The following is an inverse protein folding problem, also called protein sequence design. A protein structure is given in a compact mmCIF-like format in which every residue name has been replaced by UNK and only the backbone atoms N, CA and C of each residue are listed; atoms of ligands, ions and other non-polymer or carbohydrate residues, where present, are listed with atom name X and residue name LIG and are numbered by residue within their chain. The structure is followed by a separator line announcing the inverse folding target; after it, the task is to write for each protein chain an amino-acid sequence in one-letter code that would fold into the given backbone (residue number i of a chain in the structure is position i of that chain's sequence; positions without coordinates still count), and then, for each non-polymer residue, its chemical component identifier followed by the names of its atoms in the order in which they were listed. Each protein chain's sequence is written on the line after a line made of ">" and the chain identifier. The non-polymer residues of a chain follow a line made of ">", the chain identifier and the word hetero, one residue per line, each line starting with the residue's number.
data_IF_134448069935
#
_entry.id   IF_134448069935
#
_cell.length_a   1.000
_cell.length_b   1.000
_cell.length_c   1.000
_cell.angle_alpha   90.00
_cell.angle_beta   90.00
_cell.angle_gamma   90.00
#
_symmetry.space_group_name_H-M   'P 1'
#
loop_
_entity.id
_entity.type
_entity.pdbx_description
1 polymer ?
#
# COMPACT_ATOMS: atom_id res chain seq x y z
N UNK A 1 7.29 23.83 -6.66
CA UNK A 1 7.60 22.99 -7.30
C UNK A 1 6.58 22.32 -7.97
N UNK A 2 6.48 22.49 -9.52
CA UNK A 2 5.26 21.92 -10.38
C UNK A 2 5.61 20.24 -10.42
N UNK A 3 4.57 19.42 -9.36
CA UNK A 3 4.51 17.96 -9.80
C UNK A 3 4.14 17.68 -10.98
N UNK A 4 4.84 17.05 -11.88
CA UNK A 4 3.99 16.35 -12.93
C UNK A 4 3.30 14.92 -12.89
N UNK A 5 1.60 14.89 -13.11
CA UNK A 5 1.37 13.88 -13.26
C UNK A 5 1.31 12.86 -13.75
N UNK A 6 1.34 11.84 -13.50
CA UNK A 6 1.50 10.36 -14.64
C UNK A 6 0.27 9.92 -14.62
N UNK A 7 -0.25 9.23 -15.36
CA UNK A 7 -1.19 8.17 -15.50
C UNK A 7 -0.61 6.51 -16.32
N UNK A 8 -1.49 5.68 -15.10
CA UNK A 8 -1.70 4.48 -16.50
C UNK A 8 -2.23 3.63 -15.91
N UNK A 9 -2.36 2.54 -17.05
CA UNK A 9 -3.64 1.41 -16.08
C UNK A 9 -3.19 1.01 -14.98
N UNK A 10 -2.40 0.59 -14.37
CA UNK A 10 -1.66 0.12 -13.43
C UNK A 10 -0.33 0.59 -12.77
N UNK A 11 -0.80 1.16 -11.45
CA UNK A 11 0.62 1.48 -10.67
C UNK A 11 2.18 1.02 -10.50
N UNK A 12 2.16 -0.34 -10.68
CA UNK A 12 3.12 -0.87 -11.16
C UNK A 12 4.05 -0.76 -12.77
N UNK A 13 2.94 0.07 -13.71
CA UNK A 13 3.31 0.71 -14.56
C UNK A 13 4.25 1.70 -14.57
N UNK A 14 3.94 2.98 -13.63
CA UNK A 14 4.27 4.13 -13.32
C UNK A 14 5.66 3.98 -12.45
N UNK A 15 5.38 2.78 -11.64
CA UNK A 15 6.39 2.68 -10.69
C UNK A 15 7.86 2.12 -11.79
N UNK A 16 7.37 1.28 -12.63
CA UNK A 16 8.37 0.65 -13.90
C UNK A 16 9.14 1.78 -14.40
N UNK A 17 8.40 2.82 -14.94
CA UNK A 17 9.03 4.06 -15.79
C UNK A 17 9.94 4.61 -15.06
N UNK A 18 9.21 5.22 -13.88
CA UNK A 18 10.24 6.02 -12.80
C UNK A 18 11.68 4.76 -12.91
N UNK A 19 11.42 3.88 -12.24
CA UNK A 19 12.77 3.19 -11.75
C UNK A 19 13.71 3.10 -13.25
N UNK A 20 13.51 2.75 -14.15
CA UNK A 20 13.74 3.08 -15.71
C UNK A 20 14.86 3.80 -15.99
N UNK A 21 13.89 4.76 -15.68
CA UNK A 21 14.16 6.14 -15.96
C UNK A 21 15.28 6.80 -15.31
N UNK A 22 15.47 6.15 -14.10
CA UNK A 22 16.85 6.77 -12.53
C UNK A 22 17.54 5.61 -12.97
N UNK A 23 17.76 4.53 -13.32
CA UNK A 23 18.81 3.77 -13.60
C UNK A 23 19.99 3.97 -13.06
N UNK A 24 20.45 5.02 -13.89
CA UNK A 24 21.83 5.84 -13.57
C UNK A 24 22.49 5.73 -12.07
N UNK A 25 20.88 6.62 -11.40
CA UNK A 25 21.49 7.01 -10.05
C UNK A 25 21.34 5.73 -8.73
N UNK A 26 20.86 4.57 -9.41
CA UNK A 26 20.82 3.40 -8.95
C UNK A 26 21.87 2.50 -8.95
N UNK A 27 23.22 2.71 -8.03
CA UNK A 27 24.33 1.98 -8.04
C UNK A 27 24.27 0.93 -7.00
N UNK A 28 23.18 1.43 -5.73
CA UNK A 28 23.03 0.30 -4.51
C UNK A 28 21.65 -0.24 -4.52
N UNK A 29 21.20 -0.94 -3.94
CA UNK A 29 19.89 -1.59 -3.40
C UNK A 29 18.57 -0.83 -3.27
N UNK A 30 17.71 -0.77 -3.06
CA UNK A 30 16.54 -0.03 -2.87
C UNK A 30 16.19 -0.92 -1.82
N UNK A 31 15.63 -0.05 -0.41
CA UNK A 31 14.83 -0.71 0.86
C UNK A 31 13.53 -1.05 0.46
N UNK A 32 12.89 -2.02 0.51
CA UNK A 32 11.44 -1.98 0.30
C UNK A 32 10.49 -2.92 2.37
N UNK A 33 9.62 -2.53 2.79
CA UNK A 33 9.52 -3.35 3.70
C UNK A 33 8.76 -4.77 3.41
N UNK A 34 8.90 -5.42 4.40
CA UNK A 34 8.81 -7.34 4.01
C UNK A 34 6.91 -7.25 3.73
N UNK A 35 6.27 -6.13 3.93
CA UNK A 35 5.21 -6.63 4.39
C UNK A 35 4.47 -5.68 3.02
N UNK A 36 5.06 -5.81 2.17
CA UNK A 36 4.47 -5.36 0.77
C UNK A 36 3.49 -6.31 0.09
N UNK A 37 2.88 -5.39 -0.98
CA UNK A 37 2.45 -6.44 -1.95
C UNK A 37 3.35 -6.79 -2.98
N UNK A 38 3.41 -8.16 -3.44
CA UNK A 38 4.63 -8.82 -4.35
C UNK A 38 4.56 -7.99 -5.51
N UNK A 39 3.34 -6.98 -5.99
CA UNK A 39 3.75 -6.15 -6.93
C UNK A 39 4.88 -5.12 -7.53
N UNK A 40 5.39 -5.17 -6.03
CA UNK A 40 6.43 -3.97 -6.06
C UNK A 40 7.66 -4.99 -6.44
N UNK A 41 8.45 -5.51 -5.63
CA UNK A 41 9.72 -6.64 -5.75
C UNK A 41 9.59 -6.78 -7.31
N UNK A 42 8.84 -7.49 -7.61
CA UNK A 42 8.44 -7.87 -9.34
C UNK A 42 8.38 -6.90 -10.04
N UNK A 43 7.85 -5.50 -9.87
CA UNK A 43 8.46 -4.19 -11.00
C UNK A 43 9.77 -3.74 -10.27
N UNK A 44 10.71 -4.36 -9.11
CA UNK A 44 11.65 -4.04 -9.11
C UNK A 44 12.55 -4.66 -9.53
N UNK A 45 12.25 -6.23 -9.98
CA UNK A 45 12.93 -7.09 -10.92
C UNK A 45 13.01 -7.22 -11.94
N UNK A 46 11.49 -6.62 -12.40
CA UNK A 46 11.72 -6.11 -14.32
C UNK A 46 11.83 -4.39 -14.49
N UNK A 47 12.13 -3.81 -13.59
CA UNK A 47 13.09 -2.73 -13.94
C UNK A 47 14.46 -2.88 -13.47
N UNK A 48 15.25 -4.51 -13.19
CA UNK A 48 16.70 -4.48 -13.02
C UNK A 48 17.23 -3.25 -11.84
N UNK A 49 16.29 -3.60 -10.84
CA UNK A 49 16.57 -2.77 -9.43
C UNK A 49 16.99 -3.87 -8.94
N UNK A 50 18.48 -4.02 -7.68
CA UNK A 50 18.34 -4.48 -6.63
C UNK A 50 17.61 -3.91 -5.51
N UNK A 51 17.18 -4.58 -4.74
CA UNK A 51 16.50 -4.33 -3.39
C UNK A 51 16.73 -5.24 -2.09
N UNK A 52 16.42 -4.75 -0.78
CA UNK A 52 16.19 -5.62 0.65
C UNK A 52 15.47 -5.33 1.47
N UNK A 53 14.54 -5.93 1.44
CA UNK A 53 13.79 -5.92 2.31
C UNK A 53 14.67 -5.82 3.73
N UNK A 54 13.34 -5.05 4.21
CA UNK A 54 13.41 -4.25 6.08
C UNK A 54 12.01 -4.68 6.57
N UNK A 55 12.47 -4.48 8.26
CA UNK A 55 11.17 -5.46 8.66
C UNK A 55 10.17 -3.79 9.17
N UNK A 56 9.05 -3.75 9.60
CA UNK A 56 8.10 -2.60 9.65
C UNK A 56 8.40 -2.46 11.06
N UNK A 57 8.53 -0.76 11.57
CA UNK A 57 8.03 -0.65 13.00
C UNK A 57 6.82 -1.23 13.51
N UNK A 58 6.78 -1.15 14.67
CA UNK A 58 5.31 -2.00 15.26
C UNK A 58 4.53 -1.14 15.43
N UNK A 59 4.74 0.57 15.49
CA UNK A 59 3.69 1.45 16.11
C UNK A 59 3.09 1.89 14.61
N UNK A 60 3.94 2.24 13.83
CA UNK A 60 3.58 2.43 12.13
C UNK A 60 3.23 1.46 11.18
N UNK A 61 3.47 -0.01 12.01
CA UNK A 61 3.30 -0.86 10.50
C UNK A 61 3.78 -0.85 9.27
N UNK A 62 4.32 0.20 9.28
CA UNK A 62 5.39 0.78 7.73
C UNK A 62 6.81 0.46 8.19
N UNK A 63 7.41 0.86 6.89
CA UNK A 63 9.08 0.48 6.94
C UNK A 63 9.45 0.79 8.47
N UNK A 64 10.38 0.35 9.10
CA UNK A 64 11.51 0.61 9.86
C UNK A 64 12.44 2.01 9.52
N UNK A 65 12.16 3.05 10.08
CA UNK A 65 12.43 4.80 9.77
C UNK A 65 14.05 4.33 10.35
N UNK A 66 14.12 4.03 11.35
CA UNK A 66 15.59 4.07 11.70
C UNK A 66 16.50 3.33 11.30
N UNK A 67 16.07 2.01 11.00
CA UNK A 67 16.84 1.45 9.91
C UNK A 67 16.96 1.63 8.40
N UNK A 68 16.29 2.59 7.96
CA UNK A 68 16.71 2.98 6.93
C UNK A 68 17.47 4.01 6.71
N UNK A 69 17.77 5.31 7.82
CA UNK A 69 18.61 5.83 8.60
C UNK A 69 19.65 5.41 8.30
N UNK A 70 20.02 4.56 9.36
CA UNK A 70 21.38 3.79 9.62
C UNK A 70 21.80 3.27 8.21
N UNK A 71 21.51 3.06 7.27
CA UNK A 71 21.80 2.32 6.01
C UNK A 71 22.01 3.30 4.88
N UNK A 72 21.08 4.32 4.97
CA UNK A 72 21.32 6.02 4.11
C UNK A 72 22.17 5.81 3.05
N UNK A 73 23.60 5.72 3.49
CA UNK A 73 25.03 6.27 2.51
C UNK A 73 24.70 4.67 1.57
N UNK A 74 24.16 2.98 2.13
CA UNK A 74 24.09 2.21 1.38
C UNK A 74 23.63 1.87 0.66
N UNK A 75 22.12 2.58 0.58
CA UNK A 75 20.96 2.14 -0.50
C UNK A 75 20.88 3.42 -1.59
N UNK A 76 20.42 2.91 -2.58
CA UNK A 76 19.96 4.19 -3.30
C UNK A 76 18.48 4.79 -3.64
N UNK A 77 17.67 4.23 -2.53
CA UNK A 77 16.53 4.62 -2.31
C UNK A 77 15.47 3.91 -1.39
N UNK A 78 14.54 4.46 -0.95
CA UNK A 78 13.03 3.44 -0.54
C UNK A 78 12.36 3.72 -1.55
N UNK A 79 11.01 2.28 -1.32
CA UNK A 79 9.67 2.46 -1.64
C UNK A 79 9.19 2.35 0.13
N UNK A 80 8.87 3.50 0.32
CA UNK A 80 7.62 3.52 1.67
C UNK A 80 6.33 3.26 1.39
N UNK A 81 5.56 2.23 1.87
CA UNK A 81 4.53 1.75 1.53
C UNK A 81 3.73 2.59 2.68
N UNK A 82 2.36 2.70 2.57
CA UNK A 82 1.40 3.44 3.80
C UNK A 82 0.57 2.10 4.25
N UNK A 83 0.84 1.18 4.66
CA UNK A 83 0.26 -0.14 5.53
C UNK A 83 -1.27 0.30 6.00
N UNK A 84 -1.65 -0.36 4.99
CA UNK A 84 -3.82 -0.52 5.38
C UNK A 84 -3.74 0.95 5.07
N UNK A 85 -3.48 1.80 4.24
CA UNK A 85 -3.64 3.10 3.98
C UNK A 85 -3.31 3.64 5.31
N UNK A 86 -3.03 3.73 6.24
CA UNK A 86 -2.23 4.68 7.23
C UNK A 86 -1.79 5.93 6.67
N UNK A 87 -2.57 7.21 6.93
CA UNK A 87 -1.97 8.53 6.67
C UNK A 87 -0.76 9.16 7.21
N UNK A 88 0.52 8.56 7.70
CA UNK A 88 0.97 8.82 8.50
C UNK A 88 1.83 10.03 7.81
N UNK A 89 2.08 11.01 8.26
CA UNK A 89 3.14 12.19 7.88
C UNK A 89 4.76 11.85 7.99
N UNK A 90 5.04 10.74 6.49
CA UNK A 90 6.40 10.94 6.09
C UNK A 90 7.66 11.85 5.94
N UNK A 91 7.11 13.08 5.57
CA UNK A 91 8.07 14.54 5.44
C UNK A 91 8.61 14.36 6.08
N UNK A 92 8.92 14.36 7.07
CA UNK A 92 10.12 14.57 7.87
C UNK A 92 11.38 13.40 8.53
N UNK A 93 10.84 12.56 7.81
CA UNK A 93 11.77 11.18 7.75
C UNK A 93 12.50 10.99 6.48
N UNK A 94 11.53 11.86 5.34
CA UNK A 94 12.48 11.91 3.75
C UNK A 94 13.26 13.01 3.93
N UNK A 95 13.30 14.03 4.60
CA UNK A 95 14.12 15.19 4.64
C UNK A 95 15.16 14.63 5.57
N UNK A 96 15.39 13.80 6.36
CA UNK A 96 15.84 13.10 7.04
C UNK A 96 16.92 12.39 6.16
N UNK A 97 16.30 11.55 5.15
CA UNK A 97 17.09 10.68 4.62
C UNK A 97 18.16 11.29 3.00
N UNK A 98 17.10 12.73 2.78
CA UNK A 98 18.10 13.24 2.01
C UNK A 98 18.95 13.97 2.50
N UNK A 99 19.01 14.61 3.91
CA UNK A 99 20.32 15.19 4.34
C UNK A 99 21.31 13.95 4.46
N UNK A 100 21.18 12.73 4.96
CA UNK A 100 22.20 11.72 5.00
C UNK A 100 22.80 11.33 3.29
N UNK A 101 21.85 11.13 2.60
CA UNK A 101 22.09 10.56 0.99
C UNK A 101 21.14 11.59 0.07
N UNK A 102 22.01 13.06 -0.44
CA UNK A 102 21.17 13.94 -1.28
C UNK A 102 20.55 13.40 -2.62
N UNK A 103 21.41 12.17 -2.94
CA UNK A 103 20.67 11.30 -4.48
C UNK A 103 19.86 10.21 -4.20
N UNK A 104 19.38 10.24 -2.74
CA UNK A 104 18.52 9.12 -2.45
C UNK A 104 17.36 9.35 -3.98
N UNK A 105 16.53 8.21 -3.76
CA UNK A 105 15.65 8.12 -4.39
C UNK A 105 14.20 7.56 -3.54
N UNK A 106 13.16 8.33 -3.05
CA UNK A 106 12.39 8.32 -2.54
C UNK A 106 10.75 7.89 -3.13
N UNK A 107 10.23 6.72 -2.89
CA UNK A 107 8.84 6.38 -3.34
C UNK A 107 7.77 6.24 -2.23
N UNK A 108 7.07 7.14 -2.00
CA UNK A 108 5.83 7.03 -1.08
C UNK A 108 4.49 6.62 -1.63
N UNK A 109 4.44 5.00 -1.53
CA UNK A 109 3.55 4.31 -2.41
C UNK A 109 2.48 4.31 -1.41
N UNK A 110 1.37 4.94 -1.73
CA UNK A 110 0.16 5.46 -1.46
C UNK A 110 -1.45 4.62 -2.00
N UNK A 111 -1.16 3.31 -2.33
CA UNK A 111 -1.77 2.28 -3.40
C UNK A 111 -3.23 2.28 -2.72
N UNK A 112 -2.34 2.31 -1.26
CA UNK A 112 -4.07 1.71 0.04
C UNK A 112 -4.53 3.16 0.56
N UNK A 113 -3.82 4.39 0.25
CA UNK A 113 -4.82 5.48 1.07
C UNK A 113 -5.83 5.86 0.11
N UNK A 114 -6.57 6.72 0.33
CA UNK A 114 -7.71 7.02 -0.33
C UNK A 114 -6.66 8.68 -0.92
N UNK A 115 -7.11 8.33 -2.50
CA UNK A 115 -6.43 9.55 -3.31
C UNK A 115 -6.64 11.03 -3.13
N UNK A 116 -5.29 11.72 -3.61
CA UNK A 116 -5.57 13.11 -3.55
C UNK A 116 -5.36 13.65 -5.01
N UNK A 117 -6.15 14.44 -5.46
CA UNK A 117 -6.69 14.97 -6.79
C UNK A 117 -5.66 16.43 -6.72
N UNK A 118 -5.81 16.52 -5.87
CA UNK A 118 -5.10 18.39 -5.37
C UNK A 118 -3.07 17.62 -5.44
N UNK A 119 -2.59 18.75 -6.38
CA UNK A 119 -1.47 18.85 -6.43
C UNK A 119 -0.26 19.48 -5.03
N UNK A 120 0.28 18.19 -4.23
CA UNK A 120 0.31 19.11 -3.01
C UNK A 120 2.25 19.15 -3.41
N UNK A 121 3.06 19.85 -2.52
CA UNK A 121 4.32 19.75 -2.46
C UNK A 121 4.73 18.42 -1.82
N UNK A 122 5.45 17.14 -2.36
CA UNK A 122 5.84 15.94 -1.88
C UNK A 122 7.47 16.12 -1.80
N UNK A 123 7.54 16.14 0.05
CA UNK A 123 8.85 15.39 -0.35
C UNK A 123 9.61 14.30 -0.90
N UNK A 124 9.20 13.39 -1.54
CA UNK A 124 9.33 12.46 -2.42
C UNK A 124 9.51 12.54 -3.04
N UNK A 125 9.81 11.55 -4.78
CA UNK A 125 10.33 11.63 -5.88
C UNK A 125 9.14 11.23 -6.90
N UNK A 126 8.49 10.02 -6.12
CA UNK A 126 7.40 9.51 -7.01
C UNK A 126 6.08 9.61 -5.47
N UNK A 127 5.08 9.66 -5.81
CA UNK A 127 3.49 9.75 -4.87
C UNK A 127 2.76 9.07 -5.83
N UNK A 128 2.59 7.93 -5.50
CA UNK A 128 1.71 6.64 -6.17
C UNK A 128 0.64 6.15 -5.55
N UNK A 129 -0.84 6.43 -6.56
CA UNK A 129 -1.80 6.00 -6.16
C UNK A 129 -2.64 5.01 -7.02
N UNK A 130 -3.37 4.31 -6.54
CA UNK A 130 -4.32 3.29 -7.00
C UNK A 130 -5.66 3.54 -7.50
N UNK A 131 -6.38 2.96 -8.20
CA UNK A 131 -7.30 3.05 -8.34
C UNK A 131 -8.16 1.45 -8.93
N UNK A 132 -7.37 0.62 -8.91
CA UNK A 132 -7.31 -0.93 -9.53
C UNK A 132 -8.41 -1.67 -8.34
N UNK A 133 -8.90 -2.65 -8.62
CA UNK A 133 -9.48 -3.73 -8.16
C UNK A 133 -9.05 -3.93 -6.41
N UNK A 134 -9.84 -3.59 -5.59
CA UNK A 134 -9.74 -3.58 -4.05
C UNK A 134 -8.41 -2.92 -3.09
N UNK A 135 -8.74 -1.52 -4.02
CA UNK A 135 -8.36 -0.55 -3.77
C UNK A 135 -8.92 0.60 -2.70
N UNK A 136 -9.00 1.77 -2.18
CA UNK A 136 -10.14 2.30 -1.46
C UNK A 136 -11.00 3.25 -2.30
N UNK A 137 -10.53 3.71 -3.82
CA UNK A 137 -11.11 3.75 -4.59
C UNK A 137 -11.01 3.00 -6.07
N UNK A 138 -12.33 2.13 -5.71
CA UNK A 138 -12.19 1.09 -7.17
C UNK A 138 -12.96 1.18 -8.41
N UNK A 139 -12.01 1.79 -9.02
CA UNK A 139 -12.66 1.58 -10.42
C UNK A 139 -12.33 0.46 -11.68
N UNK A 140 -11.71 -0.30 -11.07
CA UNK A 140 -11.64 -2.08 -11.46
C UNK A 140 -9.91 -1.78 -12.60
N UNK A 141 -9.49 -0.39 -12.59
CA UNK A 141 -8.46 -0.40 -13.40
C UNK A 141 -7.79 1.43 -13.07
N UNK A 142 -6.67 1.79 -13.61
CA UNK A 142 -6.46 3.24 -13.22
C UNK A 142 -5.40 3.11 -11.98
N UNK A 143 -4.32 3.99 -12.20
CA UNK A 143 -3.13 4.49 -11.40
C UNK A 143 -2.81 5.87 -11.87
N UNK A 144 -2.40 7.04 -11.02
CA UNK A 144 -1.98 8.10 -10.49
C UNK A 144 -0.76 8.05 -10.00
N UNK A 145 -0.11 9.10 -10.30
CA UNK A 145 1.19 9.54 -9.31
C UNK A 145 1.77 10.96 -9.42
N UNK A 146 2.24 11.43 -8.56
CA UNK A 146 2.88 12.51 -8.68
C UNK A 146 4.69 12.61 -8.45
N UNK A 147 4.88 13.10 -9.83
CA UNK A 147 6.51 12.95 -10.26
C UNK A 147 6.65 14.66 -9.94
N UNK A 148 8.23 14.08 -9.42
CA UNK A 148 8.80 15.46 -9.05
C UNK A 148 9.46 15.81 -9.88
N UNK A 149 9.60 17.38 -10.04
CA UNK A 149 10.56 17.79 -11.47
C UNK A 149 12.10 17.84 -11.46
N UNK A 150 12.61 17.00 -10.04
CA UNK A 150 13.67 16.57 -9.60
C UNK A 150 14.53 15.37 -10.49
N UNK A 151 13.53 14.92 -11.16
CA UNK A 151 13.65 13.06 -11.19
C UNK A 151 12.88 12.68 -12.81
N UNK A 152 13.73 12.41 -13.22
CA UNK A 152 13.32 11.80 -14.84
C UNK A 152 12.22 10.64 -14.24
N UNK A 153 11.19 11.11 -15.54
CA UNK A 153 10.26 10.33 -15.86
C UNK A 153 10.06 10.42 -17.44
N UNK A 154 10.11 9.01 -18.09
CA UNK A 154 9.62 8.80 -19.51
C UNK A 154 8.61 7.08 -19.65
N UNK A 155 8.08 7.08 -20.40
CA UNK A 155 7.82 5.73 -21.01
C UNK A 155 8.93 4.97 -20.85
N UNK A 156 8.87 3.58 -20.93
CA UNK A 156 9.78 2.37 -21.08
C UNK A 156 9.11 1.33 -21.59
N UNK A 157 10.06 0.77 -22.64
CA UNK A 157 9.16 -0.21 -22.97
C UNK A 157 9.42 -1.53 -22.24
N UNK A 158 8.47 -2.46 -21.92
CA UNK A 158 7.94 -3.13 -21.37
C UNK A 158 8.76 -4.33 -22.01
N UNK A 159 9.19 -5.54 -20.32
CA UNK A 159 9.24 -6.65 -21.32
C UNK A 159 8.46 -7.45 -21.79
N UNK A 160 9.43 -8.49 -22.87
CA UNK A 160 8.59 -9.43 -23.16
C UNK A 160 8.33 -10.30 -22.53
N UNK A 161 7.21 -10.90 -21.92
CA UNK A 161 6.14 -11.82 -20.67
C UNK A 161 6.41 -11.12 -19.52
N UNK A 162 6.57 -9.83 -19.52
CA UNK A 162 6.12 -8.96 -18.04
C UNK A 162 4.71 -9.52 -17.92
N UNK A 163 4.30 -9.13 -16.32
CA UNK A 163 2.93 -8.50 -16.01
C UNK A 163 2.52 -7.31 -16.60
N UNK A 164 3.63 -6.58 -16.56
CA UNK A 164 3.07 -4.89 -16.81
C UNK A 164 2.66 -4.82 -18.26
N UNK A 165 1.21 -3.86 -17.99
CA UNK A 165 0.45 -3.77 -19.34
C UNK A 165 0.65 -2.25 -20.01
N UNK A 166 1.03 -1.91 -21.62
CA UNK A 166 0.77 -0.73 -22.23
C UNK A 166 -0.57 -0.33 -22.16
N UNK A 167 -1.96 -1.13 -21.67
CA UNK A 167 -2.73 -0.28 -21.83
C UNK A 167 -3.02 1.31 -21.21
N UNK A 168 -3.50 2.05 -21.83
CA UNK A 168 -3.98 3.39 -21.22
C UNK A 168 -4.98 3.50 -20.57
N UNK A 169 -5.08 4.74 -19.64
CA UNK A 169 -6.10 5.04 -18.92
C UNK A 169 -6.02 6.36 -18.90
N UNK A 170 -6.98 7.04 -18.32
CA UNK A 170 -7.21 8.76 -18.06
C UNK A 170 -7.75 8.72 -17.63
N UNK A 171 -7.70 10.06 -16.75
CA UNK A 171 -8.45 10.42 -15.10
C UNK A 171 -9.64 11.21 -15.85
N UNK A 172 -10.87 10.92 -14.97
CA UNK A 172 -11.70 11.29 -15.04
C UNK A 172 -12.65 11.94 -13.84
N UNK A 173 -11.79 13.32 -13.26
CA UNK A 173 -12.00 13.99 -12.07
C UNK A 173 -13.08 13.61 -11.25
N UNK A 174 -14.22 13.97 -12.18
CA UNK A 174 -15.72 13.85 -11.61
C UNK A 174 -16.29 12.39 -10.80
N UNK A 175 -15.62 11.54 -11.82
CA UNK A 175 -15.48 9.92 -11.53
C UNK A 175 -14.84 9.95 -10.16
N UNK A 176 -14.03 10.48 -10.09
CA UNK A 176 -12.85 9.67 -8.91
C UNK A 176 -13.86 10.18 -7.55
N UNK A 177 -13.54 11.62 -8.08
CA UNK A 177 -14.38 12.52 -6.87
C UNK A 177 -16.07 11.60 -6.26
N UNK A 178 -16.35 11.39 -7.08
CA UNK A 178 -18.21 10.47 -7.12
C UNK A 178 -18.05 9.14 -6.10
N UNK A 179 -16.66 8.68 -6.55
CA UNK A 179 -16.31 7.14 -6.16
C UNK A 179 -15.61 7.21 -4.78
N UNK A 180 -15.06 8.48 -4.54
CA UNK A 180 -14.56 8.91 -3.24
C UNK A 180 -15.21 9.03 -2.22
N UNK A 181 -16.50 9.53 -2.62
CA UNK A 181 -17.84 10.00 -2.03
C UNK A 181 -18.38 8.95 -1.56
N UNK A 182 -18.69 8.00 -2.29
CA UNK A 182 -19.20 6.62 -2.34
C UNK A 182 -18.32 5.45 -1.29
N UNK A 183 -17.09 5.20 -1.28
CA UNK A 183 -16.23 4.81 -0.82
C UNK A 183 -16.30 5.02 0.64
N UNK A 184 -16.23 6.39 1.02
CA UNK A 184 -15.99 6.93 2.33
C UNK A 184 -17.15 6.35 3.58
N UNK A 185 -18.23 7.07 2.46
CA UNK A 185 -20.10 7.18 3.18
C UNK A 185 -20.05 4.95 3.39
N UNK A 186 -19.78 4.29 2.45
CA UNK A 186 -19.81 2.71 2.67
C UNK A 186 -18.82 1.96 3.77
N UNK A 187 -17.46 2.84 3.46
CA UNK A 187 -16.49 2.11 4.49
C UNK A 187 -17.03 2.76 6.40
N UNK A 188 -17.34 3.81 6.49
CA UNK A 188 -17.78 4.18 7.74
C UNK A 188 -18.98 3.56 7.76
N UNK A 189 -20.03 3.11 7.49
CA UNK A 189 -21.11 2.23 7.80
C UNK A 189 -20.87 1.21 7.88
N UNK A 190 -20.05 0.31 7.29
CA UNK A 190 -18.99 -0.91 7.54
C UNK A 190 -18.78 -1.13 8.51
N UNK A 191 -17.53 -0.08 8.70
CA UNK A 191 -16.63 0.12 9.98
C UNK A 191 -16.92 0.55 11.17
N UNK A 192 -18.23 1.21 11.38
CA UNK A 192 -19.29 1.29 12.29
C UNK A 192 -20.12 0.15 13.06
N UNK A 193 -20.69 -0.82 12.03
CA UNK A 193 -20.95 -1.96 12.40
C UNK A 193 -19.84 -2.69 13.14
N UNK A 194 -18.81 -3.12 12.51
CA UNK A 194 -17.45 -3.83 12.71
C UNK A 194 -16.66 -3.39 14.61
N UNK A 195 -16.58 -2.21 14.49
CA UNK A 195 -16.48 -1.17 15.44
C UNK A 195 -17.73 -1.34 17.06
N UNK A 196 -18.88 -1.92 16.82
CA UNK A 196 -19.74 -1.84 17.63
C UNK A 196 -19.72 -3.57 18.03
N UNK A 197 -19.40 -4.28 16.78
CA UNK A 197 -20.29 -6.08 17.19
C UNK A 197 -18.72 -6.65 17.41
N UNK A 198 -17.78 -6.17 17.15
CA UNK A 198 -16.40 -6.91 17.12
C UNK A 198 -15.69 -6.18 18.61
N UNK A 199 -14.97 -6.86 19.98
CA UNK A 199 -14.33 -6.84 20.70
C UNK A 199 -13.37 -5.89 20.72
N UNK A 200 -12.78 -4.90 21.48
CA UNK A 200 -12.16 -3.62 21.21
C UNK A 200 -10.91 -4.45 21.16
N UNK A 201 -10.41 -5.57 21.95
CA UNK A 201 -9.15 -5.96 21.78
C UNK A 201 -8.69 -6.97 20.63
N UNK A 202 -9.51 -6.82 19.91
CA UNK A 202 -9.17 -7.79 18.73
C UNK A 202 -8.58 -6.82 17.53
N UNK A 203 -9.49 -5.39 17.55
CA UNK A 203 -9.06 -4.39 16.41
C UNK A 203 -8.01 -3.55 16.38
N UNK A 204 -7.35 -3.42 15.51
CA UNK A 204 -6.32 -2.53 15.15
C UNK A 204 -6.76 -1.23 15.28
N UNK A 205 -5.95 -0.23 15.74
CA UNK A 205 -6.48 1.35 15.88
C UNK A 205 -6.79 1.76 14.39
N UNK A 206 -7.77 2.64 14.51
CA UNK A 206 -8.70 3.63 13.48
C UNK A 206 -8.04 4.16 12.35
N UNK A 207 -6.72 4.75 13.04
CA UNK A 207 -5.78 4.30 11.58
C UNK A 207 -5.68 3.87 11.20
N UNK A 208 -5.51 2.25 10.92
CA UNK A 208 -5.07 1.05 10.04
C UNK A 208 -7.08 0.58 9.70
N UNK A 209 -7.93 1.53 10.07
CA UNK A 209 -9.37 0.98 9.23
C UNK A 209 -9.74 1.59 8.50
N UNK A 210 -8.59 2.25 7.07
CA UNK A 210 -9.39 2.73 6.43
C UNK A 210 -9.05 1.91 4.66
N UNK A 211 -8.71 1.01 4.52
CA UNK A 211 -8.59 -0.09 3.79
C UNK A 211 -9.29 -1.09 3.64
N UNK A 212 -9.62 -1.50 4.81
CA UNK A 212 -10.23 -2.34 5.50
C UNK A 212 -10.48 -2.49 6.60
N UNK A 213 -10.93 -3.10 7.18
CA UNK A 213 -11.31 -3.22 8.86
C UNK A 213 -10.57 -4.48 8.99
N UNK A 214 -9.70 -4.16 10.11
CA UNK A 214 -8.22 -4.50 10.23
C UNK A 214 -8.54 -5.18 11.88
N UNK A 215 -8.12 -6.76 12.28
CA UNK A 215 -8.21 -7.48 13.43
C UNK A 215 -7.12 -8.40 13.47
N UNK A 216 -6.77 -8.81 14.83
CA UNK A 216 -5.77 -9.78 15.38
C UNK A 216 -6.38 -10.70 16.13
N UNK A 217 -5.90 -11.70 16.09
CA UNK A 217 -6.86 -12.82 16.22
C UNK A 217 -5.25 -14.30 16.32
N UNK A 218 -5.39 -14.99 17.20
CA UNK A 218 -4.76 -15.90 17.39
C UNK A 218 -4.97 -17.18 16.70
N UNK A 219 -6.46 -17.46 16.23
CA UNK A 219 -6.95 -18.37 15.66
C UNK A 219 -7.25 -18.34 14.05
N UNK A 220 -6.73 -17.18 13.26
CA UNK A 220 -6.76 -16.59 12.56
C UNK A 220 -7.03 -17.69 11.24
N UNK A 221 -6.75 -18.87 11.03
CA UNK A 221 -7.10 -19.96 9.68
C UNK A 221 -8.13 -20.16 9.95
N UNK A 222 -8.41 -21.11 11.34
CA UNK A 222 -9.78 -21.12 11.68
C UNK A 222 -10.89 -19.99 11.30
N UNK A 223 -10.63 -19.12 11.43
CA UNK A 223 -11.93 -18.10 11.39
C UNK A 223 -12.32 -17.64 10.16
N UNK A 224 -10.97 -17.35 9.50
CA UNK A 224 -10.81 -17.64 7.80
C UNK A 224 -11.83 -18.39 7.00
N UNK A 225 -11.15 -20.06 7.42
CA UNK A 225 -12.18 -20.79 7.15
C UNK A 225 -14.10 -20.94 7.00
N UNK A 226 -13.67 -20.85 8.62
CA UNK A 226 -15.14 -20.50 9.18
C UNK A 226 -16.46 -19.62 8.40
N UNK A 227 -15.06 -18.16 7.68
CA UNK A 227 -15.76 -17.02 7.79
C UNK A 227 -16.18 -17.91 5.20
N UNK A 228 -15.66 -18.17 5.05
CA UNK A 228 -15.21 -19.05 3.65
C UNK A 228 -16.04 -19.94 3.51
N UNK A 229 -16.64 -20.61 4.47
CA UNK A 229 -17.47 -22.23 4.43
C UNK A 229 -18.93 -20.97 4.53
N UNK A 230 -18.78 -19.82 5.31
CA UNK A 230 -19.92 -19.30 5.20
C UNK A 230 -20.77 -18.30 4.38
N UNK A 231 -19.71 -18.69 3.33
CA UNK A 231 -19.69 -17.38 1.36
C UNK A 231 -19.29 -16.17 2.05
N UNK A 232 -18.39 -16.20 3.03
CA UNK A 232 -18.02 -14.57 3.35
C UNK A 232 -16.71 -14.39 2.95
N UNK A 233 -16.25 -13.47 2.79
CA UNK A 233 -14.86 -12.95 2.25
C UNK A 233 -13.73 -12.59 3.03
N UNK A 234 -12.56 -13.44 3.54
CA UNK A 234 -12.03 -12.28 4.20
C UNK A 234 -10.43 -12.30 3.42
N UNK A 235 -9.50 -11.44 3.98
CA UNK A 235 -8.03 -11.29 3.42
C UNK A 235 -7.12 -11.88 4.68
N UNK A 236 -5.89 -12.36 4.70
CA UNK A 236 -4.86 -11.53 5.28
C UNK A 236 -3.72 -11.23 4.75
N UNK A 237 -3.19 -9.99 4.54
CA UNK A 237 -2.63 -9.22 3.79
C UNK A 237 -1.19 -8.48 4.60
N UNK A 238 0.14 -8.28 4.82
CA UNK A 238 0.66 -8.69 3.94
C UNK A 238 1.22 -10.46 5.16
N UNK A 239 1.88 -11.26 3.80
CA UNK A 239 2.89 -12.38 4.48
C UNK A 239 4.10 -11.35 3.91
N UNK A 240 5.10 -11.72 5.35
CA UNK A 240 6.23 -11.00 4.83
C UNK A 240 7.42 -12.00 4.11
N UNK A 241 7.32 -11.13 2.55
CA UNK A 241 8.09 -11.73 1.70
C UNK A 241 9.53 -12.47 1.32
N UNK A 242 10.40 -12.28 2.85
CA UNK A 242 12.02 -12.26 2.87
C UNK A 242 12.41 -13.33 3.65
N UNK A 243 13.28 -13.95 3.42
CA UNK A 243 13.52 -14.87 3.77
C UNK A 243 14.71 -14.44 5.06
N UNK A 244 15.12 -13.63 5.09
CA UNK A 244 15.72 -12.94 6.55
C UNK A 244 14.56 -12.64 7.93
N UNK A 245 15.22 -12.75 9.03
CA UNK A 245 14.32 -12.09 9.73
C UNK A 245 13.86 -10.81 9.92
N UNK A 246 12.25 -10.58 9.50
CA UNK A 246 11.47 -9.83 9.90
C UNK A 246 10.46 -10.21 10.75
N UNK A 247 10.78 -9.78 11.96
CA UNK A 247 9.75 -10.49 13.19
C UNK A 247 8.64 -10.02 13.17
N UNK A 248 8.51 -8.25 13.57
CA UNK A 248 7.56 -7.41 13.50
C UNK A 248 6.52 -8.27 12.01
N UNK A 249 6.81 -7.60 11.32
CA UNK A 249 6.46 -8.32 9.46
C UNK A 249 5.75 -9.71 9.61
N UNK A 250 6.76 -10.60 10.00
CA UNK A 250 6.03 -11.99 10.36
C UNK A 250 4.66 -12.50 11.21
N UNK A 251 5.06 -11.50 12.64
CA UNK A 251 3.92 -11.72 13.43
C UNK A 251 2.98 -11.10 13.30
N UNK A 252 2.85 -9.92 12.82
CA UNK A 252 1.43 -9.19 11.90
C UNK A 252 1.10 -9.99 10.78
N UNK A 253 1.73 -10.70 10.14
CA UNK A 253 0.87 -11.51 8.81
C UNK A 253 0.43 -12.73 9.76
N UNK A 254 1.19 -13.40 10.59
CA UNK A 254 0.59 -14.21 11.46
C UNK A 254 -1.49 -14.24 12.38
N UNK A 255 -1.37 -13.02 12.24
CA UNK A 255 -2.52 -12.83 13.57
C UNK A 255 -3.64 -11.62 12.93
N UNK A 256 -3.19 -11.13 11.26
CA UNK A 256 -4.12 -10.19 11.08
C UNK A 256 -5.42 -10.52 9.72
N UNK A 257 -6.34 -10.36 10.42
CA UNK A 257 -7.78 -10.36 9.38
C UNK A 257 -7.87 -8.87 8.75
N UNK A 258 -8.00 -9.05 7.55
CA UNK A 258 -8.38 -7.67 7.01
C UNK A 258 -9.60 -8.27 6.15
N UNK A 259 -10.88 -7.55 6.78
CA UNK A 259 -12.81 -7.69 6.67
C UNK A 259 -12.94 -6.44 5.95
N UNK A 260 -13.48 -7.18 4.92
CA UNK A 260 -14.08 -6.48 3.62
C UNK A 260 -14.93 -5.18 4.14
N UNK A 261 -14.54 -3.89 3.71
CA UNK A 261 -15.55 -2.97 3.94
C UNK A 261 -15.30 -1.66 2.48
N UNK A 262 -15.57 -2.79 1.39
CA UNK A 262 -15.63 -1.79 0.56
C UNK A 262 -17.05 -2.31 -0.35
N UNK A 263 -17.61 -1.77 -1.37
CA UNK A 263 -18.88 -2.04 -1.83
C UNK A 263 -19.26 -3.32 -2.42
N UNK A 264 -18.43 -4.13 -2.49
CA UNK A 264 -18.98 -5.63 -3.02
C UNK A 264 -19.29 -6.14 -1.69
N UNK A 265 -19.85 -5.79 -0.37
CA UNK A 265 -20.20 -6.31 1.28
C UNK A 265 -20.97 -5.49 2.06
N UNK A 266 -22.36 -5.87 2.01
CA UNK A 266 -22.91 -5.18 3.05
C UNK A 266 -23.23 -5.40 4.21
N UNK A 267 -24.23 -4.28 4.95
CA UNK A 267 -24.36 -4.28 6.46
C UNK A 267 -24.69 -5.83 6.74
N UNK A 268 -25.50 -6.69 6.07
CA UNK A 268 -25.65 -7.84 6.54
C UNK A 268 -24.75 -8.92 6.67
N UNK A 269 -23.92 -9.49 5.42
CA UNK A 269 -22.50 -9.80 5.23
C UNK A 269 -21.66 -9.66 6.45
N UNK A 270 -21.76 -8.17 6.60
CA UNK A 270 -20.94 -7.25 8.26
C UNK A 270 -21.09 -8.10 9.37
N UNK A 271 -22.08 -7.84 9.27
CA UNK A 271 -23.40 -8.26 10.77
C UNK A 271 -23.21 -10.03 10.88
N UNK A 272 -22.92 -10.84 10.26
CA UNK A 272 -22.45 -12.56 9.92
C UNK A 272 -21.39 -12.59 9.92
N UNK A 273 -20.25 -11.78 9.18
CA UNK A 273 -18.96 -11.62 9.48
C UNK A 273 -18.35 -11.87 11.33
N UNK A 274 -19.25 -10.34 11.67
CA UNK A 274 -19.36 -10.38 13.71
C UNK A 274 -19.88 -11.50 14.29
N UNK A 275 -20.69 -12.26 13.83
CA UNK A 275 -21.43 -13.40 14.65
C UNK A 275 -20.83 -14.37 14.82
N UNK A 276 -19.91 -14.43 13.32
CA UNK A 276 -19.45 -15.86 13.40
C UNK A 276 -17.72 -15.70 13.82
N UNK A 277 -16.96 -14.30 14.01
CA UNK A 277 -16.14 -14.12 14.82
C UNK A 277 -16.21 -14.38 16.20
N UNK A 278 -17.46 -13.40 16.46
CA UNK A 278 -17.58 -13.80 18.14
C UNK A 278 -17.87 -14.82 18.47
N UNK A 279 -18.24 -15.57 17.87
CA UNK A 279 -18.46 -16.99 18.46
C UNK A 279 -16.80 -18.04 18.49
N UNK A 280 -15.92 -17.37 18.02
CA UNK A 280 -14.42 -17.76 17.95
C UNK A 280 -13.15 -17.32 18.73
N UNK A 281 -13.77 -15.86 19.54
CA UNK A 281 -12.36 -15.22 20.12
C UNK A 281 -12.80 -14.60 21.64
#
# INVERSE_FOLDING_TARGET
>A
MDNQIKLAYRASKILYNFLKSNQKRMRMPFLIPANVCSNVPETLDEAGVAYRFVDIDARTLCMDEQYALDHAKEISGIVMVHTYGVETDFAPFYRQLRAANPDMLIVDDRCLCMPSLEPQTYDADLVLYSFSDKKQVNLGKGAMAYVNENVRYAECPIPVQSFLTNEEWSLNEGEVLAAMDAAIAHKEKLNAIYRKELPKSIQLPDAYQHWRFNILVQNKEEILKALFEAGLFASSHYKALCEEPAPIATNLSAYVINLFNDSYFTEEQTKRCCEIIKCMV
#
